data_IF_530495331385
#
_entry.id   IF_530495331385
#
_cell.length_a   1.000
_cell.length_b   1.000
_cell.length_c   1.000
_cell.angle_alpha   90.00
_cell.angle_beta   90.00
_cell.angle_gamma   90.00
#
_symmetry.space_group_name_H-M   'P 1'
#
loop_
_entity.id
_entity.type
_entity.pdbx_description
1 polymer ?
#
# COMPACT_ATOMS: atom_id res chain seq x y z
N UNK A 1 22.46 3.00 9.72
CA UNK A 1 22.14 1.80 8.27
C UNK A 1 21.22 2.67 7.58
N UNK A 2 21.86 2.77 6.43
CA UNK A 2 20.83 2.87 5.21
C UNK A 2 19.46 1.88 5.10
N UNK A 3 18.49 2.03 5.00
CA UNK A 3 17.04 1.21 4.91
C UNK A 3 17.16 0.93 3.32
N UNK A 4 16.44 0.32 3.14
CA UNK A 4 16.41 -0.41 1.58
C UNK A 4 14.85 0.20 1.05
N UNK A 5 14.82 1.11 -0.16
CA UNK A 5 13.37 1.43 -0.44
C UNK A 5 13.03 0.69 -1.35
N UNK A 6 11.82 0.23 -1.97
CA UNK A 6 11.56 -0.33 -2.99
C UNK A 6 10.28 0.53 -3.30
N UNK A 7 10.43 1.17 -4.85
CA UNK A 7 9.12 2.36 -5.17
C UNK A 7 8.66 0.79 -6.27
N UNK A 8 7.23 1.14 -6.30
CA UNK A 8 5.87 -0.14 -6.92
C UNK A 8 5.12 1.45 -7.47
N UNK A 9 6.04 1.92 -8.98
CA UNK A 9 4.97 2.75 -10.21
C UNK A 9 4.06 2.23 -11.09
N UNK A 10 3.40 2.89 -11.30
CA UNK A 10 2.06 2.37 -12.39
C UNK A 10 1.07 2.99 -12.64
N UNK A 11 0.11 2.79 -13.24
CA UNK A 11 -1.14 3.59 -13.88
C UNK A 11 -1.73 2.98 -12.59
N UNK A 12 -3.32 3.61 -12.33
CA UNK A 12 -4.21 3.01 -11.94
C UNK A 12 -4.87 1.45 -11.92
N UNK A 13 -5.35 0.79 -11.37
CA UNK A 13 -5.78 -0.50 -11.63
C UNK A 13 -4.80 -1.23 -12.60
N UNK A 14 -3.25 -1.15 -12.45
CA UNK A 14 -2.24 -1.98 -12.40
C UNK A 14 -2.21 -3.48 -11.41
N UNK A 15 -2.89 -3.24 -10.37
CA UNK A 15 -2.47 -4.25 -9.37
C UNK A 15 -1.33 -3.80 -8.39
N UNK A 16 -1.14 -2.63 -8.12
CA UNK A 16 0.41 -2.40 -7.75
C UNK A 16 0.39 -3.05 -6.18
N UNK A 17 -1.20 -2.34 -5.51
CA UNK A 17 -1.28 -2.71 -4.27
C UNK A 17 -0.95 -4.51 -3.95
N UNK A 18 -1.43 -5.07 -4.72
CA UNK A 18 -1.05 -6.68 -4.90
C UNK A 18 0.73 -7.06 -4.92
N UNK A 19 0.91 -6.33 -5.75
CA UNK A 19 2.82 -6.45 -5.68
C UNK A 19 2.95 -6.07 -4.52
N UNK A 20 3.09 -4.80 -3.87
CA UNK A 20 3.17 -4.26 -2.60
C UNK A 20 3.24 -5.23 -1.73
N UNK A 21 1.76 -5.94 -1.31
CA UNK A 21 1.29 -7.09 -0.40
C UNK A 21 2.81 -8.27 -0.64
N UNK A 22 2.44 -8.53 -1.62
CA UNK A 22 4.05 -9.73 -1.75
C UNK A 22 5.08 -9.25 -1.32
N UNK A 23 5.66 -8.11 -1.95
CA UNK A 23 6.96 -7.79 -1.97
C UNK A 23 7.38 -7.96 0.42
N UNK A 24 6.58 -7.06 0.41
CA UNK A 24 6.18 -7.17 2.23
C UNK A 24 6.41 -8.49 2.81
N UNK A 25 5.48 -9.05 2.10
CA UNK A 25 4.96 -10.45 3.13
C UNK A 25 6.68 -10.98 2.12
N UNK A 26 7.11 -11.12 1.27
CA UNK A 26 8.59 -11.82 1.45
C UNK A 26 9.79 -11.21 1.82
N UNK A 27 9.27 -9.90 2.21
CA UNK A 27 10.92 -9.13 3.07
C UNK A 27 10.60 -8.57 4.39
N UNK A 28 9.65 -9.11 4.89
CA UNK A 28 9.02 -8.56 5.97
C UNK A 28 9.52 -6.96 6.05
N UNK A 29 8.65 -6.32 5.19
CA UNK A 29 9.06 -4.92 5.40
C UNK A 29 7.38 -4.25 5.58
N UNK A 30 7.22 -3.12 5.57
CA UNK A 30 5.98 -2.34 5.75
C UNK A 30 5.67 -1.43 4.27
N UNK A 31 4.36 -1.27 4.31
CA UNK A 31 4.23 -0.63 2.85
C UNK A 31 3.50 1.01 3.54
N UNK A 32 4.33 2.30 2.67
CA UNK A 32 3.93 3.15 2.69
C UNK A 32 3.51 3.58 1.41
N UNK A 33 1.50 4.35 1.86
CA UNK A 33 0.99 4.68 0.40
C UNK A 33 1.55 5.86 -0.09
N UNK A 34 1.55 6.05 -1.61
CA UNK A 34 1.79 6.61 -2.09
C UNK A 34 0.68 7.69 -3.27
N UNK A 35 -0.65 7.45 -2.68
CA UNK A 35 -1.87 8.02 -3.35
C UNK A 35 -1.59 9.32 -2.81
N UNK A 36 -2.71 10.46 -3.40
CA UNK A 36 -2.82 11.55 -2.87
C UNK A 36 -4.32 11.51 -2.12
N UNK A 37 -4.82 10.26 -2.89
CA UNK A 37 -6.14 10.46 -2.60
C UNK A 37 -7.06 9.39 -1.37
N UNK A 38 -5.88 8.27 -1.15
CA UNK A 38 -6.18 7.74 -0.21
C UNK A 38 -5.75 7.64 1.23
N UNK A 39 -5.07 9.47 0.93
CA UNK A 39 -5.08 9.96 2.74
C UNK A 39 -6.59 10.18 3.38
N UNK A 40 -7.53 10.43 2.75
CA UNK A 40 -9.16 10.54 3.12
C UNK A 40 -9.43 9.30 3.25
N UNK A 41 -10.18 9.88 5.02
CA UNK A 41 -10.58 9.01 5.60
C UNK A 41 -12.08 8.96 4.92
N UNK A 42 -12.93 7.91 5.14
CA UNK A 42 -13.80 7.30 4.97
C UNK A 42 -14.41 7.16 3.37
N UNK A 43 -13.16 8.06 2.29
CA UNK A 43 -13.33 7.77 1.04
C UNK A 43 -12.67 6.40 0.39
N UNK A 44 -13.34 5.08 1.09
CA UNK A 44 -12.41 4.30 0.77
C UNK A 44 -12.81 3.41 -1.00
N UNK A 45 -13.96 3.34 -1.46
CA UNK A 45 -14.52 2.37 -2.86
C UNK A 45 -14.37 3.36 -3.37
N UNK A 46 -14.05 4.53 -3.75
CA UNK A 46 -13.51 5.55 -4.42
C UNK A 46 -12.20 5.77 -4.73
N UNK A 47 -11.37 5.58 -3.85
CA UNK A 47 -9.70 5.46 -4.07
C UNK A 47 -9.53 3.98 -3.88
N UNK A 48 -10.13 2.91 -3.93
CA UNK A 48 -9.67 2.12 -4.35
C UNK A 48 -8.44 0.96 -3.12
N UNK A 49 -9.00 1.68 -1.78
CA UNK A 49 -7.98 1.44 -0.46
C UNK A 49 -7.89 -0.10 -0.63
N UNK A 50 -7.14 -0.32 -0.12
CA UNK A 50 -6.99 -2.28 0.56
C UNK A 50 -7.07 -1.42 1.98
N UNK A 51 -8.47 -3.01 2.21
CA UNK A 51 -9.26 -2.94 3.29
C UNK A 51 -8.16 -3.56 4.38
N UNK A 52 -8.49 -3.05 5.80
CA UNK A 52 -7.72 -3.60 6.49
C UNK A 52 -7.82 -5.10 6.87
N UNK A 53 -9.02 -5.74 6.20
CA UNK A 53 -8.68 -7.62 6.62
C UNK A 53 -7.79 -7.85 5.46
N UNK A 54 -7.43 -7.51 4.32
CA UNK A 54 -6.71 -7.39 3.41
C UNK A 54 -5.55 -7.30 3.34
N UNK A 55 -4.81 -6.40 4.34
CA UNK A 55 -3.83 -6.01 4.29
C UNK A 55 -2.60 -7.29 5.07
N UNK A 56 -3.01 -8.30 5.19
CA UNK A 56 -2.31 -9.76 5.91
C UNK A 56 -1.31 -9.23 7.12
N UNK A 57 -2.08 -8.42 7.59
CA UNK A 57 -1.30 -8.03 9.06
C UNK A 57 -0.11 -7.26 8.85
N UNK A 58 0.30 -6.70 7.22
CA UNK A 58 1.48 -5.57 7.33
C UNK A 58 1.01 -4.44 7.65
N UNK A 59 2.34 -3.61 8.29
CA UNK A 59 1.77 -2.04 8.47
C UNK A 59 1.50 -1.20 7.20
N UNK A 60 0.94 -0.45 7.18
CA UNK A 60 -0.05 0.52 6.35
C UNK A 60 0.64 1.72 6.77
N UNK A 61 1.19 2.72 6.32
CA UNK A 61 0.85 4.17 6.66
C UNK A 61 0.32 5.19 5.65
N UNK A 62 0.35 6.05 6.11
CA UNK A 62 -0.06 7.37 4.97
C UNK A 62 -1.57 7.33 4.28
N UNK A 63 -2.40 6.51 4.58
CA UNK A 63 -3.45 5.68 4.31
C UNK A 63 -4.63 6.11 5.81
N UNK A 64 -5.86 6.93 5.13
CA UNK A 64 -6.83 6.76 6.00
C UNK A 64 -6.81 8.32 7.10
#
# INVERSE_FOLDING_TARGET
MRGRLIAILGPTATGKSAVGLAVAERFGGEIINCDSTAVYRGFDIGTDKVAPADRRGIPHHLID
#
